data_IF_749103687584
#
_entry.id   IF_749103687584
#
_cell.length_a   1.000
_cell.length_b   1.000
_cell.length_c   1.000
_cell.angle_alpha   90.00
_cell.angle_beta   90.00
_cell.angle_gamma   90.00
#
_symmetry.space_group_name_H-M   'P 1'
#
loop_
_entity.id
_entity.type
_entity.pdbx_description
1 polymer ?
#
# COMPACT_ATOMS: atom_id res chain seq x y z
N UNK A 1 -1.62 -5.48 -9.57
CA UNK A 1 -1.92 -6.53 -10.73
C UNK A 1 -0.46 -6.09 -11.45
N UNK A 2 -0.09 -8.03 -11.84
CA UNK A 2 1.53 -8.24 -11.84
C UNK A 2 1.15 -8.50 -13.40
N UNK A 3 3.08 -8.29 -14.06
CA UNK A 3 3.14 -7.78 -14.84
C UNK A 3 2.65 -9.04 -16.15
N UNK A 4 2.42 -10.55 -16.05
CA UNK A 4 2.31 -11.29 -16.99
C UNK A 4 0.70 -11.30 -17.36
N UNK A 5 0.07 -11.08 -15.90
CA UNK A 5 -1.31 -10.45 -16.15
C UNK A 5 -2.21 -9.62 -16.78
N UNK A 6 -1.17 -8.43 -16.54
CA UNK A 6 -1.44 -7.14 -17.11
C UNK A 6 -1.06 -7.16 -18.57
N UNK A 7 0.03 -8.13 -19.52
CA UNK A 7 0.26 -8.58 -20.81
C UNK A 7 -0.53 -9.14 -21.35
N UNK A 8 -1.29 -10.35 -20.59
CA UNK A 8 -2.43 -11.27 -21.34
C UNK A 8 -3.93 -10.05 -21.30
N UNK A 9 -4.19 -9.66 -20.13
CA UNK A 9 -5.54 -9.10 -20.35
C UNK A 9 -5.95 -7.68 -20.80
N UNK A 10 -4.60 -7.11 -21.97
CA UNK A 10 -4.23 -6.13 -22.22
C UNK A 10 -4.14 -4.95 -21.93
N UNK A 11 -3.59 -4.87 -19.97
CA UNK A 11 -4.08 -3.40 -19.32
C UNK A 11 -2.36 -3.04 -18.74
N UNK A 12 -2.06 -2.62 -20.05
CA UNK A 12 -0.65 -1.85 -20.18
C UNK A 12 -0.54 -0.54 -20.32
N UNK A 13 -1.45 -0.15 -19.96
CA UNK A 13 -1.88 1.77 -19.69
C UNK A 13 -1.08 1.39 -17.80
N UNK A 14 -0.25 2.67 -17.99
CA UNK A 14 0.33 3.24 -16.46
C UNK A 14 -0.53 3.54 -15.33
N UNK A 15 -1.89 3.74 -15.80
CA UNK A 15 -3.12 3.89 -14.76
C UNK A 15 -3.29 2.37 -13.99
N UNK A 16 -3.14 1.39 -14.10
CA UNK A 16 -3.23 0.16 -13.90
C UNK A 16 -2.03 -0.39 -12.79
N UNK A 17 -0.86 0.56 -12.92
CA UNK A 17 -0.01 0.65 -11.96
C UNK A 17 -0.30 0.86 -10.55
N UNK A 18 -1.02 1.20 -10.23
CA UNK A 18 -1.42 2.12 -9.27
C UNK A 18 -2.96 0.72 -8.89
N UNK A 19 -3.31 -0.20 -9.07
CA UNK A 19 -4.14 -1.33 -9.20
C UNK A 19 -3.46 -2.59 -8.97
N UNK A 20 -3.83 -3.29 -7.64
CA UNK A 20 -3.50 -4.39 -6.90
C UNK A 20 -3.94 -5.72 -7.72
N UNK A 21 -5.50 -5.52 -7.82
CA UNK A 21 -6.47 -6.73 -8.04
C UNK A 21 -7.30 -6.47 -9.03
N UNK A 22 -8.08 -7.31 -9.64
CA UNK A 22 -9.34 -7.25 -10.06
C UNK A 22 -10.35 -8.19 -9.12
N UNK A 23 -11.30 -8.07 -9.19
CA UNK A 23 -11.81 -8.20 -7.88
C UNK A 23 -13.50 -8.68 -8.48
N UNK A 24 -14.21 -9.66 -8.50
CA UNK A 24 -15.44 -10.24 -9.31
C UNK A 24 -16.21 -10.54 -8.29
N UNK A 25 -17.20 -9.88 -8.58
CA UNK A 25 -18.73 -9.78 -7.07
C UNK A 25 -19.70 -10.35 -8.06
N UNK A 26 -20.73 -10.91 -7.72
CA UNK A 26 -22.10 -11.53 -8.30
C UNK A 26 -22.46 -9.69 -9.29
N UNK A 27 -22.14 -8.63 -8.25
CA UNK A 27 -23.06 -7.70 -8.82
C UNK A 27 -22.02 -7.25 -10.30
N UNK A 28 -20.64 -7.27 -10.00
CA UNK A 28 -19.70 -6.70 -11.63
C UNK A 28 -18.25 -6.88 -11.11
N UNK A 29 -17.42 -6.75 -12.04
CA UNK A 29 -16.07 -6.53 -11.82
C UNK A 29 -15.22 -4.84 -11.15
N UNK A 30 -14.84 -4.89 -9.93
CA UNK A 30 -13.90 -3.86 -9.25
C UNK A 30 -12.32 -4.00 -9.44
N UNK A 31 -12.25 -2.93 -9.51
CA UNK A 31 -10.68 -2.75 -9.71
C UNK A 31 -9.81 -2.22 -7.85
N UNK A 32 -9.29 -2.80 -7.28
CA UNK A 32 -8.97 -2.93 -6.02
C UNK A 32 -7.30 -2.22 -5.77
N UNK A 33 -7.08 -1.02 -5.65
CA UNK A 33 -6.52 -0.66 -5.00
C UNK A 33 -5.65 -0.87 -3.28
N UNK A 34 -4.88 -1.60 -2.84
CA UNK A 34 -4.11 -2.10 -1.95
C UNK A 34 -3.39 -0.64 -0.86
N UNK A 35 -3.87 -0.59 0.11
CA UNK A 35 -3.01 0.30 1.25
C UNK A 35 -2.88 -0.38 2.71
N UNK A 36 -1.74 -0.38 3.26
CA UNK A 36 -1.79 -0.80 4.58
C UNK A 36 -2.41 -0.14 5.47
N UNK A 37 -2.35 0.90 5.59
CA UNK A 37 -2.80 1.79 7.04
C UNK A 37 -3.39 3.17 6.44
N UNK A 38 -3.92 4.15 7.46
CA UNK A 38 -3.87 5.75 7.17
C UNK A 38 -2.90 6.34 7.01
N UNK A 39 -1.60 5.96 7.05
CA UNK A 39 -0.39 6.44 6.70
C UNK A 39 0.63 5.75 5.71
N UNK A 40 -0.01 4.74 5.12
CA UNK A 40 0.77 4.33 3.46
C UNK A 40 0.46 5.74 2.40
N UNK A 41 -0.07 6.42 2.71
CA UNK A 41 0.28 7.70 1.29
C UNK A 41 -0.26 8.55 2.13
N UNK A 42 0.81 9.47 0.93
CA UNK A 42 1.26 10.68 1.39
C UNK A 42 0.57 12.02 -0.16
N UNK A 43 0.29 13.26 0.52
CA UNK A 43 -0.08 14.15 -0.65
C UNK A 43 0.17 13.82 -1.68
N UNK A 44 1.41 13.80 -2.11
CA UNK A 44 1.88 13.32 -3.60
C UNK A 44 1.69 12.59 -4.60
N UNK A 45 1.03 11.01 -3.19
CA UNK A 45 0.64 9.77 -3.55
C UNK A 45 -0.53 9.64 -3.98
N UNK A 46 -1.77 10.59 -3.11
CA UNK A 46 -3.21 10.93 -3.17
C UNK A 46 -3.53 11.46 -4.13
N UNK A 47 -2.59 12.65 -5.28
CA UNK A 47 -2.85 13.45 -6.27
C UNK A 47 -2.03 12.29 -7.33
N UNK A 48 -1.34 11.49 -7.21
CA UNK A 48 -0.69 10.55 -8.04
C UNK A 48 -2.21 9.56 -8.16
N UNK A 49 -2.78 8.68 -7.07
CA UNK A 49 -4.04 8.08 -7.67
C UNK A 49 -5.27 8.66 -7.84
N UNK A 50 -5.46 9.89 -7.51
CA UNK A 50 -6.59 10.40 -8.20
C UNK A 50 -6.68 10.89 -9.85
N UNK A 51 -5.11 10.91 -10.36
CA UNK A 51 -4.92 10.90 -11.94
C UNK A 51 -4.80 9.71 -12.08
N UNK A 52 -4.53 8.64 -11.92
CA UNK A 52 -4.77 7.24 -12.35
C UNK A 52 -5.98 6.87 -12.36
N UNK A 53 -7.00 7.15 -11.25
CA UNK A 53 -8.44 6.48 -11.19
C UNK A 53 -8.91 7.49 -12.39
N UNK A 54 -8.82 8.71 -12.70
CA UNK A 54 -9.44 9.62 -13.60
C UNK A 54 -9.53 8.81 -14.57
N UNK A 55 -7.85 8.15 -15.34
CA UNK A 55 -8.20 7.83 -16.77
C UNK A 55 -8.45 6.73 -16.49
N UNK A 56 -8.23 5.60 -15.81
CA UNK A 56 -9.44 4.53 -15.84
C UNK A 56 -10.70 4.92 -15.84
N UNK A 57 -11.46 5.99 -15.28
CA UNK A 57 -12.78 6.33 -15.43
C UNK A 57 -13.28 6.41 -16.81
N UNK A 58 -12.25 7.10 -17.22
CA UNK A 58 -12.12 7.90 -18.88
C UNK A 58 -11.91 6.91 -19.82
N UNK A 59 -11.36 5.71 -19.59
CA UNK A 59 -11.42 4.56 -20.54
C UNK A 59 -12.39 3.02 -20.40
N UNK A 60 -13.28 3.90 -19.09
CA UNK A 60 -14.62 2.92 -19.02
C UNK A 60 -15.33 4.05 -19.55
N UNK A 61 -15.62 5.30 -19.98
CA UNK A 61 -16.56 5.71 -20.16
C UNK A 61 -16.61 5.68 -21.59
N UNK A 62 -15.23 5.77 -22.33
CA UNK A 62 -14.88 5.33 -23.57
C UNK A 62 -15.29 3.68 -24.14
N UNK A 63 -15.57 3.02 -23.30
CA UNK A 63 -15.84 1.27 -23.39
C UNK A 63 -14.32 0.08 -23.57
N UNK A 64 -13.40 1.43 -23.24
CA UNK A 64 -12.33 0.14 -22.94
C UNK A 64 -11.65 -0.88 -22.51
N UNK A 65 -12.66 -0.73 -21.26
CA UNK A 65 -12.51 -1.63 -20.23
C UNK A 65 -13.83 -1.29 -19.23
N UNK A 66 -14.04 -2.22 -18.93
CA UNK A 66 -15.39 -2.84 -17.87
C UNK A 66 -15.06 -2.76 -16.77
N UNK A 67 -15.56 -1.58 -15.95
CA UNK A 67 -15.61 -2.10 -13.96
C UNK A 67 -16.67 -1.15 -13.21
N UNK A 68 -17.35 -1.66 -12.35
CA UNK A 68 -18.40 -0.85 -11.69
C UNK A 68 -17.55 0.33 -10.85
N UNK A 69 -16.91 -0.33 -10.06
CA UNK A 69 -15.75 1.19 -9.62
C UNK A 69 -14.73 0.52 -9.07
N UNK A 70 -13.67 1.72 -8.25
CA UNK A 70 -12.26 1.64 -8.20
C UNK A 70 -13.12 1.46 -6.58
N UNK A 71 -11.87 0.58 -5.85
CA UNK A 71 -12.03 0.39 -4.40
C UNK A 71 -10.75 0.72 -3.62
N UNK A 72 -10.78 0.88 -2.88
CA UNK A 72 -9.37 1.55 -1.65
C UNK A 72 -9.44 0.74 -0.60
N UNK A 73 -8.82 0.07 -0.25
CA UNK A 73 -8.98 -1.09 0.79
C UNK A 73 -8.01 -0.84 1.45
N UNK A 74 -7.77 -0.73 2.77
CA UNK A 74 -7.27 -0.25 3.99
C UNK A 74 -7.23 -1.24 4.17
N UNK A 75 -6.27 -2.42 4.95
CA UNK A 75 -6.17 -3.58 5.23
C UNK A 75 -6.31 -3.78 7.35
N UNK A 76 -5.78 -2.57 7.49
CA UNK A 76 -6.11 -2.47 9.06
C UNK A 76 -6.33 -1.08 9.41
N UNK A 77 -6.86 -0.25 10.66
CA UNK A 77 -7.73 0.62 11.14
C UNK A 77 -9.19 0.68 11.32
N UNK A 78 -9.14 1.94 11.40
CA UNK A 78 -11.00 3.02 11.08
C UNK A 78 -10.83 3.49 10.46
N UNK A 79 -12.34 3.66 9.44
CA UNK A 79 -12.73 4.70 8.68
C UNK A 79 -12.49 6.29 9.49
N UNK A 80 -12.75 6.57 10.72
CA UNK A 80 -12.65 7.41 11.29
C UNK A 80 -11.32 8.15 11.57
N UNK A 81 -10.46 7.07 11.38
CA UNK A 81 -9.14 7.42 11.59
C UNK A 81 -8.46 7.91 10.55
N UNK A 82 -9.03 7.73 9.11
CA UNK A 82 -8.16 8.08 8.02
C UNK A 82 -7.82 9.00 7.86
N UNK A 83 -6.63 9.10 7.46
CA UNK A 83 -6.44 10.64 7.28
C UNK A 83 -7.02 11.38 5.80
N UNK A 84 -6.73 12.76 5.98
CA UNK A 84 -7.43 13.68 4.78
C UNK A 84 -7.12 12.97 3.36
N UNK A 85 -6.11 12.51 3.31
CA UNK A 85 -5.06 11.92 2.26
C UNK A 85 -5.69 10.86 1.25
N UNK A 86 -7.09 10.06 1.90
CA UNK A 86 -8.06 9.18 1.47
C UNK A 86 -9.00 9.70 1.00
N UNK A 87 -9.59 11.21 1.27
CA UNK A 87 -10.29 12.48 0.73
C UNK A 87 -9.65 12.76 -0.30
N UNK A 88 -8.88 13.00 -0.74
CA UNK A 88 -8.23 13.68 -1.66
C UNK A 88 -7.88 12.67 -2.38
N UNK A 89 -7.57 11.41 -2.56
CA UNK A 89 -7.34 10.66 -3.75
C UNK A 89 -8.90 10.44 -4.40
N UNK A 90 -9.92 11.22 -3.74
CA UNK A 90 -11.58 11.07 -4.50
C UNK A 90 -11.81 12.39 -4.84
N UNK A 91 -10.83 13.36 -4.77
CA UNK A 91 -11.32 14.68 -5.46
C UNK A 91 -11.67 15.62 -4.58
N UNK A 92 -11.86 15.62 -2.87
CA UNK A 92 -12.35 15.94 -1.80
C UNK A 92 -11.83 16.76 -1.11
N UNK A 93 -11.08 17.79 -1.42
CA UNK A 93 -10.08 18.65 -0.75
C UNK A 93 -11.04 19.84 0.19
N UNK A 94 -10.28 20.09 1.32
CA UNK A 94 -10.87 21.12 2.35
C UNK A 94 -10.07 22.07 2.70
N UNK A 95 -9.12 22.50 2.18
CA UNK A 95 -8.01 23.41 2.41
C UNK A 95 -7.22 23.91 1.06
N UNK A 96 -5.74 24.04 0.79
CA UNK A 96 -5.17 24.63 -0.27
C UNK A 96 -5.47 23.81 -1.35
N UNK A 97 -5.67 24.46 -2.42
CA UNK A 97 -5.97 23.85 -4.04
C UNK A 97 -5.30 23.10 -3.85
N UNK A 98 -5.37 21.92 -4.56
CA UNK A 98 -4.68 20.32 -5.43
C UNK A 98 -5.75 20.05 -6.82
N UNK A 99 -4.48 20.29 -7.52
CA UNK A 99 -5.12 19.47 -8.82
C UNK A 99 -5.57 17.91 -9.06
N UNK A 100 -6.78 17.87 -8.22
CA UNK A 100 -7.53 16.96 -8.00
C UNK A 100 -8.95 16.81 -8.84
N UNK A 101 -9.61 15.88 -9.54
CA UNK A 101 -11.08 15.99 -10.11
C UNK A 101 -11.41 14.96 -9.01
N UNK A 102 -12.89 15.75 -8.58
CA UNK A 102 -14.06 14.88 -7.80
C UNK A 102 -14.71 13.72 -8.29
N UNK A 103 -13.99 12.67 -8.12
CA UNK A 103 -14.14 10.99 -8.57
C UNK A 103 -15.04 10.36 -7.97
N UNK A 104 -15.43 10.76 -6.42
CA UNK A 104 -16.26 10.26 -5.09
C UNK A 104 -16.82 9.05 -5.17
N UNK A 105 -17.93 9.45 -6.25
CA UNK A 105 -18.99 8.39 -6.52
C UNK A 105 -18.94 7.40 -7.55
N UNK A 106 -17.41 7.53 -7.69
CA UNK A 106 -17.06 5.68 -8.36
C UNK A 106 -15.89 5.36 -7.87
N UNK A 107 -15.56 5.99 -6.33
CA UNK A 107 -14.11 5.69 -5.89
C UNK A 107 -14.95 5.18 -4.58
N UNK A 108 -14.81 4.53 -4.00
CA UNK A 108 -15.06 4.23 -2.46
C UNK A 108 -13.90 3.51 -1.51
N UNK A 109 -13.74 3.34 -0.42
CA UNK A 109 -12.71 3.71 0.73
C UNK A 109 -13.35 2.66 1.94
N UNK A 110 -12.51 1.67 1.85
CA UNK A 110 -12.69 0.46 2.77
C UNK A 110 -11.50 0.59 3.81
N UNK A 111 -12.04 0.28 5.32
CA UNK A 111 -10.61 0.10 6.06
C UNK A 111 -11.09 -1.01 7.48
N UNK A 112 -10.14 -1.67 7.31
CA UNK A 112 -10.21 -2.89 8.33
C UNK A 112 -11.16 -3.64 8.20
N UNK A 113 -12.14 -3.83 9.38
CA UNK A 113 -12.96 -4.74 9.25
C UNK A 113 -13.86 -5.17 7.57
N UNK A 114 -14.45 -3.90 7.84
CA UNK A 114 -15.03 -3.58 6.50
C UNK A 114 -14.48 -3.61 5.34
N UNK A 115 -13.24 -3.26 5.17
CA UNK A 115 -12.40 -3.69 3.93
C UNK A 115 -12.43 -5.42 3.70
N UNK A 116 -12.41 -5.95 4.88
CA UNK A 116 -11.71 -7.77 4.97
C UNK A 116 -13.44 -8.06 4.39
N UNK A 117 -14.78 -7.48 5.23
CA UNK A 117 -16.32 -7.77 5.14
C UNK A 117 -16.42 -7.19 3.61
N UNK A 118 -16.09 -6.29 3.27
CA UNK A 118 -16.43 -6.05 1.78
C UNK A 118 -15.34 -7.43 0.63
N UNK A 119 -14.44 -7.92 1.13
CA UNK A 119 -13.48 -8.20 -0.17
C UNK A 119 -13.90 -10.07 0.04
N UNK A 120 -14.34 -10.46 1.28
CA UNK A 120 -15.16 -11.85 1.54
C UNK A 120 -16.11 -11.82 1.13
N UNK A 121 -16.97 -10.61 1.70
CA UNK A 121 -18.63 -10.90 1.72
C UNK A 121 -18.82 -11.35 3.38
N UNK A 122 -18.13 -11.73 4.01
CA UNK A 122 -18.51 -12.27 5.49
C UNK A 122 -17.71 -11.13 6.23
N UNK A 123 -18.35 -10.80 7.89
CA UNK A 123 -17.68 -9.83 8.81
C UNK A 123 -17.13 -10.97 9.81
N UNK A 124 -16.63 -11.91 9.50
CA UNK A 124 -15.86 -12.33 10.14
C UNK A 124 -14.33 -13.07 9.42
N UNK A 125 -14.19 -12.16 8.28
CA UNK A 125 -13.46 -12.36 7.49
C UNK A 125 -11.88 -12.08 8.18
N UNK A 126 -11.79 -10.81 8.84
CA UNK A 126 -10.88 -9.97 9.31
C UNK A 126 -10.41 -11.34 10.37
N UNK A 127 -11.03 -11.79 11.24
CA UNK A 127 -10.70 -12.73 12.05
C UNK A 127 -10.27 -14.33 11.67
N UNK A 128 -10.70 -15.00 10.62
CA UNK A 128 -9.91 -15.76 9.99
C UNK A 128 -8.37 -15.08 9.44
N UNK A 129 -8.23 -14.27 9.24
CA UNK A 129 -7.25 -13.93 8.67
C UNK A 129 -6.25 -13.67 9.42
N UNK A 130 -6.60 -13.43 10.92
CA UNK A 130 -5.55 -12.95 12.02
C UNK A 130 -5.80 -14.98 12.44
N UNK A 131 -6.66 -15.60 12.79
CA UNK A 131 -6.14 -16.89 12.98
C UNK A 131 -5.60 -17.82 12.19
N UNK A 132 -5.39 -17.72 11.07
CA UNK A 132 -4.40 -17.95 9.60
C UNK A 132 -3.13 -17.70 10.82
N UNK A 133 -2.89 -16.86 10.11
CA UNK A 133 -1.03 -15.83 10.88
C UNK A 133 -0.95 -16.36 12.24
N UNK A 134 -1.59 -16.50 13.15
CA UNK A 134 -1.79 -17.12 14.41
C UNK A 134 -1.07 -18.15 14.25
N UNK A 135 -2.22 -19.34 13.86
CA UNK A 135 -1.49 -20.61 13.85
C UNK A 135 -0.40 -21.21 12.63
N UNK A 136 0.15 -19.95 11.97
CA UNK A 136 1.18 -20.41 11.02
C UNK A 136 2.63 -19.65 11.83
N UNK A 137 2.00 -19.00 12.81
CA UNK A 137 3.17 -18.65 13.84
C UNK A 137 3.64 -19.53 15.06
N UNK A 138 2.45 -19.92 15.40
CA UNK A 138 2.54 -21.18 16.94
C UNK A 138 2.93 -22.21 15.94
N UNK A 139 2.87 -23.05 14.74
CA UNK A 139 3.63 -23.83 13.65
C UNK A 139 4.89 -23.94 13.48
N UNK A 140 5.79 -22.26 13.06
CA UNK A 140 6.73 -22.21 13.03
C UNK A 140 7.81 -21.48 14.37
N UNK A 141 7.22 -21.35 15.33
CA UNK A 141 7.77 -20.96 16.86
C UNK A 141 8.48 -22.19 17.10
N UNK A 142 7.86 -23.29 16.74
CA UNK A 142 8.33 -24.89 17.27
C UNK A 142 9.96 -24.87 16.33
N UNK A 143 9.86 -23.94 16.06
CA UNK A 143 11.58 -24.23 15.36
C UNK A 143 12.59 -23.46 16.11
N UNK A 144 13.60 -23.49 16.98
CA UNK A 144 14.69 -22.70 17.66
C UNK A 144 15.38 -22.09 17.26
N UNK A 145 15.15 -21.60 15.86
CA UNK A 145 16.26 -21.20 15.07
C UNK A 145 16.38 -19.12 14.67
N UNK A 146 15.38 -18.73 14.77
CA UNK A 146 14.63 -17.56 14.94
C UNK A 146 15.34 -16.27 15.74
N UNK A 147 15.85 -16.86 16.69
CA UNK A 147 16.74 -15.69 17.41
C UNK A 147 17.85 -15.77 17.88
N UNK A 148 18.88 -16.42 16.76
CA UNK A 148 20.09 -16.45 16.52
C UNK A 148 20.42 -15.84 15.28
N UNK A 149 19.25 -15.69 14.56
CA UNK A 149 19.63 -14.94 12.87
C UNK A 149 19.40 -13.38 13.09
N UNK A 150 18.49 -13.09 14.26
CA UNK A 150 18.78 -11.43 14.46
C UNK A 150 19.82 -10.64 14.93
N UNK A 151 20.64 -11.43 15.97
CA UNK A 151 21.92 -10.47 16.56
C UNK A 151 23.29 -10.58 15.80
N UNK A 152 23.37 -11.87 14.67
CA UNK A 152 24.10 -12.31 14.11
C UNK A 152 24.25 -11.03 12.93
N UNK A 153 22.91 -11.04 12.28
CA UNK A 153 22.90 -9.86 11.33
C UNK A 153 22.91 -8.39 11.96
N UNK A 154 22.59 -8.09 12.64
CA UNK A 154 22.67 -6.37 12.99
C UNK A 154 24.15 -6.68 13.60
N UNK A 155 24.95 -7.30 14.10
CA UNK A 155 26.27 -7.28 14.54
C UNK A 155 27.12 -7.23 13.06
N UNK A 156 27.03 -8.18 12.38
CA UNK A 156 27.39 -8.28 11.02
C UNK A 156 27.69 -6.62 10.45
N UNK A 157 26.11 -6.35 10.01
CA UNK A 157 26.14 -4.94 9.37
C UNK A 157 26.49 -3.98 10.42
N UNK A 158 26.36 -3.69 11.27
CA UNK A 158 27.17 -3.08 12.32
C UNK A 158 28.29 -2.88 12.42
N UNK A 159 29.01 -3.98 12.26
CA UNK A 159 30.56 -3.71 12.35
C UNK A 159 31.33 -3.64 10.92
N UNK A 160 30.19 -3.78 9.75
CA UNK A 160 30.68 -3.49 8.85
C UNK A 160 30.56 -1.99 8.55
N UNK A 161 29.69 -1.78 9.01
CA UNK A 161 29.42 0.25 9.08
C UNK A 161 30.42 0.92 9.97
N UNK A 162 30.48 0.24 11.05
CA UNK A 162 31.59 0.93 11.99
C UNK A 162 33.22 0.71 11.44
N UNK A 163 33.62 -0.41 11.05
CA UNK A 163 34.71 -0.56 10.39
C UNK A 163 35.25 0.61 9.42
N UNK A 164 34.31 0.75 8.55
CA UNK A 164 34.69 2.13 7.40
C UNK A 164 34.47 3.35 8.32
N UNK A 165 34.23 3.68 9.64
CA UNK A 165 33.73 5.46 9.75
C UNK A 165 34.65 5.35 11.26
N UNK A 166 35.16 4.09 11.93
CA UNK A 166 35.56 4.66 13.23
C UNK A 166 34.88 4.80 14.62
N UNK A 167 35.17 4.98 15.77
CA UNK A 167 34.85 5.39 16.54
C UNK A 167 33.93 7.13 16.26
N UNK A 168 33.32 7.32 15.63
CA UNK A 168 32.65 8.86 15.86
C UNK A 168 32.85 9.76 17.21
N UNK A 169 33.63 10.57 17.08
CA UNK A 169 33.95 10.85 18.78
C UNK A 169 34.41 12.56 18.22
N UNK A 170 35.12 13.07 16.96
CA UNK A 170 35.01 14.34 16.41
C UNK A 170 34.39 14.89 15.27
N UNK A 171 33.97 16.04 15.17
CA UNK A 171 33.64 16.80 14.24
C UNK A 171 34.01 16.31 12.67
N UNK A 172 35.61 15.89 12.77
CA UNK A 172 36.16 15.06 11.62
C UNK A 172 35.78 13.90 11.11
N UNK A 173 35.10 12.46 12.48
CA UNK A 173 34.90 12.07 12.47
C UNK A 173 33.17 11.58 11.92
N UNK A 174 32.44 13.28 12.18
CA UNK A 174 31.30 13.17 11.30
C UNK A 174 31.47 13.48 9.99
N UNK A 175 32.10 14.51 9.41
CA UNK A 175 32.44 15.00 8.19
C UNK A 175 32.90 14.23 7.38
N UNK A 176 33.68 12.63 7.90
CA UNK A 176 34.20 11.67 7.21
C UNK A 176 32.56 10.76 6.84
N UNK A 177 32.21 10.45 8.11
CA UNK A 177 30.80 9.67 7.95
C UNK A 177 29.68 10.18 6.95
N UNK A 178 29.75 11.64 6.98
CA UNK A 178 28.57 12.34 6.27
C UNK A 178 29.31 12.00 4.63
N UNK A 179 30.35 12.06 4.21
CA UNK A 179 31.07 11.76 2.90
C UNK A 179 31.14 10.35 2.31
N UNK A 180 31.19 9.47 3.20
CA UNK A 180 30.73 8.08 2.99
C UNK A 180 29.00 8.20 2.63
N UNK A 181 28.54 8.22 3.18
CA UNK A 181 27.17 8.15 2.89
C UNK A 181 27.03 8.91 1.24
N UNK A 182 27.59 10.27 1.09
CA UNK A 182 26.84 10.99 0.47
C UNK A 182 27.68 11.25 -1.14
N UNK A 183 28.78 9.79 -0.65
CA UNK A 183 29.09 9.10 -2.27
C UNK A 183 28.60 7.87 -3.08
#
# INVERSE_FOLDING_TARGET
>A
LDKAYRQQAGLMDPAFDDIDQIVIKPDGKYLLSQKASKWTIQLGQAMGLNRSFRSLLAMREAGLIEFEKIVVGVFYGHADDLTDKYRVLRGITTGAEHDVVDISSQVEVYSGRAFWSWLAGDEAAQEWVMAGIYRAIVASAATEAETQLSDEKIEHHISGMLSQVGDVKTEQDWISFINAINR
#
